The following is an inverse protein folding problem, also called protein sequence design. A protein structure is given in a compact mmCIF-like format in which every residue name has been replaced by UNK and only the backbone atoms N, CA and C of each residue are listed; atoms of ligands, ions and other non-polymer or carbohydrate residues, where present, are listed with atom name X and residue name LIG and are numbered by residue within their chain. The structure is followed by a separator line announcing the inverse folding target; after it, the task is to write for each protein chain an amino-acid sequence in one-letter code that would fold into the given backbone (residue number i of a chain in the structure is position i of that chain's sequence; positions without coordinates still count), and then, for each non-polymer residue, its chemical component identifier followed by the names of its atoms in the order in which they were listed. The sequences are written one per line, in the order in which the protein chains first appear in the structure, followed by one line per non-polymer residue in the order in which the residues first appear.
data_IF_921795547327
#
_entry.id   IF_921795547327
#
_cell.length_a   1.000
_cell.length_b   1.000
_cell.length_c   1.000
_cell.angle_alpha   90.00
_cell.angle_beta   90.00
_cell.angle_gamma   90.00
#
_symmetry.space_group_name_H-M   'P 1'
#
loop_
_entity.id
_entity.type
_entity.pdbx_description
1 polymer ?
#
# COMPACT_ATOMS: atom_id res chain seq x y z
N UNK A 1 8.64 -25.57 20.97
CA UNK A 1 7.39 -24.59 21.37
C UNK A 1 7.27 -24.52 18.87
N UNK A 2 5.79 -24.14 19.01
CA UNK A 2 5.66 -23.93 17.63
C UNK A 2 5.27 -22.69 17.37
N UNK A 3 5.77 -21.44 16.49
CA UNK A 3 5.30 -20.18 16.51
C UNK A 3 4.60 -20.26 15.30
N UNK A 4 3.19 -19.55 15.37
CA UNK A 4 2.29 -19.86 14.01
C UNK A 4 1.52 -18.26 13.90
N UNK A 5 1.72 -17.55 12.64
CA UNK A 5 1.12 -16.15 12.88
C UNK A 5 -0.47 -16.47 12.62
N UNK A 6 -0.98 -15.39 12.79
CA UNK A 6 -2.47 -15.28 12.77
C UNK A 6 -2.80 -14.21 11.49
N UNK A 7 -4.05 -14.72 11.24
CA UNK A 7 -4.38 -13.96 9.74
C UNK A 7 -5.44 -12.49 10.07
N UNK A 8 -4.58 -11.88 9.09
CA UNK A 8 -5.98 -10.45 9.44
C UNK A 8 -6.70 -10.29 8.32
N UNK A 9 -8.51 -9.93 8.98
CA UNK A 9 -9.45 -8.69 7.63
C UNK A 9 -9.02 -7.63 7.43
N UNK A 10 -9.42 -7.49 6.83
CA UNK A 10 -9.38 -6.36 5.58
C UNK A 10 -9.85 -5.19 7.14
N UNK A 11 -10.86 -5.05 7.54
CA UNK A 11 -11.55 -4.30 8.76
C UNK A 11 -10.43 -3.92 10.46
N UNK A 12 -9.32 -5.33 10.78
CA UNK A 12 -8.62 -5.08 11.06
C UNK A 12 -7.46 -4.41 10.84
N UNK A 13 -7.29 -4.56 9.29
CA UNK A 13 -5.97 -3.74 8.98
C UNK A 13 -6.12 -2.53 9.02
N UNK A 14 -7.78 -2.05 8.59
CA UNK A 14 -8.05 -0.38 8.52
C UNK A 14 -7.99 -0.07 10.13
N UNK A 15 -8.23 -0.53 10.83
CA UNK A 15 -8.28 -0.31 12.72
C UNK A 15 -6.67 -0.05 12.77
N UNK A 16 -5.95 -0.68 12.53
CA UNK A 16 -4.54 -0.84 12.63
C UNK A 16 -4.04 0.50 11.80
N UNK A 17 -4.46 1.11 11.02
CA UNK A 17 -3.81 2.03 10.22
C UNK A 17 -4.59 3.43 10.81
N UNK A 18 -5.99 3.32 11.43
CA UNK A 18 -6.31 4.22 12.13
C UNK A 18 -5.68 4.96 13.81
N UNK A 19 -5.12 3.37 13.84
CA UNK A 19 -4.78 4.12 15.44
C UNK A 19 -3.21 3.91 14.96
N UNK A 20 -2.89 4.47 13.78
CA UNK A 20 -1.46 4.78 13.46
C UNK A 20 -0.43 3.85 13.31
N UNK A 21 -0.84 2.43 13.83
CA UNK A 21 0.25 1.13 13.68
C UNK A 21 1.09 1.24 12.64
N UNK A 22 0.80 2.02 11.04
CA UNK A 22 1.72 1.88 10.35
C UNK A 22 2.14 3.50 9.83
N UNK A 23 2.07 4.31 10.49
CA UNK A 23 2.53 5.43 10.48
C UNK A 23 3.96 5.79 9.66
N UNK A 24 4.90 4.95 10.15
CA UNK A 24 6.26 5.42 9.99
C UNK A 24 6.45 4.08 9.21
N UNK A 25 5.63 3.14 8.30
CA UNK A 25 6.47 1.95 7.74
C UNK A 25 4.60 1.85 6.87
N UNK A 26 5.95 1.92 5.29
CA UNK A 26 4.78 1.54 4.33
C UNK A 26 4.14 0.22 3.96
N UNK A 27 2.74 -0.53 4.68
CA UNK A 27 2.20 -1.69 4.45
C UNK A 27 1.09 -1.58 3.72
N UNK A 28 1.07 -3.29 3.44
CA UNK A 28 -0.56 -3.73 2.96
C UNK A 28 -0.52 -4.81 2.80
N UNK A 29 -1.84 -5.38 3.27
CA UNK A 29 -2.93 -6.36 3.77
C UNK A 29 -2.49 -7.29 2.67
N UNK A 30 -1.62 -7.93 2.13
CA UNK A 30 -1.74 -9.28 1.35
C UNK A 30 -2.28 -10.74 1.69
N UNK A 31 -3.31 -11.27 1.20
CA UNK A 31 -3.55 -13.00 1.65
C UNK A 31 -3.65 -12.53 3.37
N UNK A 32 -4.26 -11.82 3.96
CA UNK A 32 -4.47 -11.96 5.63
C UNK A 32 -2.86 -11.92 6.30
N UNK A 33 -2.00 -11.12 5.42
CA UNK A 33 -0.90 -10.89 6.48
C UNK A 33 -0.43 -9.29 5.44
N UNK A 34 -0.04 -8.61 6.89
CA UNK A 34 0.94 -7.15 6.62
C UNK A 34 2.32 -7.14 6.23
N UNK A 35 2.12 -6.86 4.88
CA UNK A 35 3.98 -6.73 4.50
C UNK A 35 4.13 -5.32 4.06
N UNK A 36 5.49 -5.32 4.41
CA UNK A 36 6.21 -3.99 3.76
C UNK A 36 6.28 -3.97 2.37
N UNK A 37 5.95 -3.09 1.88
CA UNK A 37 5.94 -2.55 0.63
C UNK A 37 7.28 -2.05 0.68
N UNK A 38 8.17 -2.28 -0.37
CA UNK A 38 9.23 -1.63 -1.08
C UNK A 38 8.95 -0.42 -1.48
N UNK A 39 9.88 1.02 -1.47
CA UNK A 39 9.33 2.04 -2.08
C UNK A 39 9.59 2.12 -3.87
N UNK A 40 8.96 2.85 -4.66
CA UNK A 40 9.04 2.74 -6.19
C UNK A 40 10.06 3.25 -5.88
N UNK A 41 11.41 2.59 -6.99
CA UNK A 41 12.04 3.24 -7.66
C UNK A 41 11.57 3.84 -8.84
N UNK A 42 12.94 4.96 -8.95
CA UNK A 42 12.72 6.52 -9.87
C UNK A 42 12.21 6.12 -10.98
N UNK A 43 12.64 5.35 -11.46
CA UNK A 43 11.81 4.85 -12.95
C UNK A 43 10.32 4.62 -13.05
N UNK A 44 10.07 3.47 -11.96
CA UNK A 44 8.45 3.82 -11.99
C UNK A 44 7.81 4.33 -11.43
N UNK A 45 8.12 5.44 -10.72
CA UNK A 45 6.96 6.27 -10.31
C UNK A 45 7.17 7.50 -11.23
N UNK A 46 8.31 7.47 -12.25
CA UNK A 46 8.33 8.57 -13.13
C UNK A 46 7.37 8.35 -14.43
N UNK A 47 7.19 6.97 -14.87
CA UNK A 47 6.50 6.69 -15.41
C UNK A 47 4.58 6.76 -15.35
N UNK A 48 4.70 6.52 -13.63
CA UNK A 48 3.22 6.73 -13.04
C UNK A 48 3.21 8.04 -13.75
N UNK A 49 4.40 9.02 -12.93
CA UNK A 49 3.69 10.27 -12.93
C UNK A 49 3.43 10.90 -14.83
N UNK A 50 4.21 10.25 -15.46
CA UNK A 50 3.70 10.34 -16.87
C UNK A 50 2.52 9.96 -17.52
N UNK A 51 2.33 8.73 -16.83
CA UNK A 51 0.89 8.72 -17.17
C UNK A 51 -0.50 8.77 -16.80
N UNK A 52 -0.15 9.57 -15.58
CA UNK A 52 -1.30 10.02 -15.28
C UNK A 52 -1.50 11.21 -15.53
N UNK A 53 -0.48 12.49 -15.87
CA UNK A 53 -0.27 13.48 -16.64
C UNK A 53 -0.98 13.10 -17.83
N UNK A 54 -0.61 11.85 -18.53
CA UNK A 54 -2.03 12.17 -20.23
C UNK A 54 -3.09 11.90 -19.79
N UNK A 55 -3.43 10.50 -18.74
CA UNK A 55 -5.27 10.55 -18.59
C UNK A 55 -5.55 11.79 -17.95
N UNK A 56 -4.78 12.53 -17.21
CA UNK A 56 -5.79 13.54 -16.71
C UNK A 56 -5.80 14.39 -18.16
N UNK A 57 -4.90 14.95 -18.81
CA UNK A 57 -5.20 15.75 -19.93
C UNK A 57 -6.54 15.45 -20.89
N UNK A 58 -6.93 14.00 -20.95
CA UNK A 58 -8.29 13.25 -21.62
C UNK A 58 -9.40 13.60 -20.79
N UNK A 59 -9.29 14.00 -19.66
CA UNK A 59 -10.63 14.33 -18.69
C UNK A 59 -10.85 15.28 -18.48
N UNK A 60 -9.78 16.82 -18.85
CA UNK A 60 -10.15 17.66 -18.79
C UNK A 60 -10.87 18.72 -19.77
N UNK A 61 -11.98 18.30 -19.93
CA UNK A 61 -12.91 19.12 -20.82
C UNK A 61 -13.16 20.37 -20.55
#
# INVERSE_FOLDING_TARGET
MSITTVKWSVAEYHRLVALGVSENKSVELFQGEIVEIVPEGPRHSNRIRQTTKAIRRLFTI
#
